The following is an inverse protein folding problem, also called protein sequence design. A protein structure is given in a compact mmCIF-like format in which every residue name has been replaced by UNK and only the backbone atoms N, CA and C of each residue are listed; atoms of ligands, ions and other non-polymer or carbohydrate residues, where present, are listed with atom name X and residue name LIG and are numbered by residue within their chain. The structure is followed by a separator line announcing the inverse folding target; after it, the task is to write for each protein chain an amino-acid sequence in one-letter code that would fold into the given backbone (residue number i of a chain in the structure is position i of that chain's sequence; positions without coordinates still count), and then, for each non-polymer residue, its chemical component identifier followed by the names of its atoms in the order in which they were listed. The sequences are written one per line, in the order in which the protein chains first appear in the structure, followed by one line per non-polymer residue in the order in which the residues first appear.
data_IF_124508958385
#
_entry.id   IF_124508958385
#
_cell.length_a   1.000
_cell.length_b   1.000
_cell.length_c   1.000
_cell.angle_alpha   90.00
_cell.angle_beta   90.00
_cell.angle_gamma   90.00
#
_symmetry.space_group_name_H-M   'P 1'
#
loop_
_entity.id
_entity.type
_entity.pdbx_description
1 polymer ?
#
# COMPACT_ATOMS: atom_id res chain seq x y z
N UNK A 1 36.38 14.51 42.83
CA UNK A 1 35.43 13.54 41.71
C UNK A 1 35.53 12.36 41.74
N UNK A 2 36.74 11.63 41.04
CA UNK A 2 37.14 10.42 40.78
C UNK A 2 36.97 9.55 41.51
N UNK A 3 37.24 9.66 43.06
CA UNK A 3 37.06 8.58 43.76
C UNK A 3 35.51 7.61 44.06
N UNK A 4 34.61 8.81 44.07
CA UNK A 4 33.31 8.13 44.53
C UNK A 4 32.79 7.86 43.24
N UNK A 5 33.37 7.71 41.67
CA UNK A 5 32.98 7.20 40.25
C UNK A 5 33.06 5.66 40.51
N UNK A 6 34.68 5.28 41.04
CA UNK A 6 34.92 4.37 40.41
C UNK A 6 34.34 3.35 42.27
N UNK A 7 34.28 3.52 43.09
CA UNK A 7 32.83 3.13 44.30
C UNK A 7 32.17 2.42 43.97
N UNK A 8 31.41 4.01 43.37
CA UNK A 8 29.87 3.57 42.94
C UNK A 8 29.71 2.48 41.97
N UNK A 9 30.87 2.48 40.48
CA UNK A 9 30.84 1.52 40.05
C UNK A 9 31.38 0.00 40.02
N UNK A 10 31.81 -0.23 41.47
CA UNK A 10 32.55 -1.55 41.68
C UNK A 10 31.44 -1.87 42.71
N UNK A 11 30.86 -1.04 43.39
CA UNK A 11 29.37 -1.56 44.01
C UNK A 11 28.26 -2.03 43.11
N UNK A 12 28.29 -1.58 41.96
CA UNK A 12 27.30 -1.42 40.83
C UNK A 12 27.27 -3.15 40.12
N UNK A 13 28.80 -3.19 40.19
CA UNK A 13 29.55 -4.52 39.52
C UNK A 13 28.92 -5.82 40.55
N UNK A 14 29.44 -5.38 41.40
CA UNK A 14 29.21 -6.68 42.65
C UNK A 14 27.81 -6.63 42.71
N UNK A 15 26.65 -5.99 42.75
CA UNK A 15 25.44 -5.98 42.89
C UNK A 15 24.46 -6.89 41.61
N UNK A 16 25.42 -6.25 40.31
CA UNK A 16 25.26 -7.35 39.02
C UNK A 16 25.67 -8.59 39.19
N UNK A 17 26.46 -9.04 39.75
CA UNK A 17 26.84 -10.95 39.63
C UNK A 17 26.27 -11.08 41.02
N UNK A 18 25.36 -10.88 42.03
CA UNK A 18 24.84 -11.29 43.20
C UNK A 18 23.38 -11.61 42.67
N UNK A 19 23.10 -10.61 42.02
CA UNK A 19 21.61 -11.38 41.90
C UNK A 19 21.42 -10.90 40.10
N UNK A 20 20.47 -12.64 39.64
CA UNK A 20 20.41 -12.51 38.22
C UNK A 20 19.67 -11.21 37.69
N UNK A 21 19.70 -10.80 36.58
CA UNK A 21 18.57 -9.25 35.69
C UNK A 21 17.40 -9.59 36.04
N UNK A 22 16.57 -10.75 36.11
CA UNK A 22 15.41 -10.97 35.66
C UNK A 22 14.91 -11.65 37.19
N UNK A 23 15.49 -11.11 38.52
CA UNK A 23 14.83 -10.89 40.16
C UNK A 23 15.05 -9.13 39.88
N UNK A 24 15.99 -8.48 39.40
CA UNK A 24 15.78 -7.31 39.54
C UNK A 24 14.78 -6.36 38.95
N UNK A 25 14.66 -6.88 37.31
CA UNK A 25 13.45 -6.92 36.86
C UNK A 25 12.25 -7.86 36.94
N UNK A 26 11.73 -8.52 38.05
CA UNK A 26 10.87 -9.20 37.95
C UNK A 26 9.65 -8.55 37.61
N UNK A 27 9.26 -7.38 38.12
CA UNK A 27 8.22 -6.35 38.02
C UNK A 27 8.36 -6.12 36.56
N UNK A 28 9.11 -6.27 35.60
CA UNK A 28 9.13 -6.02 34.20
C UNK A 28 9.62 -7.53 32.88
N UNK A 29 8.98 -8.26 33.89
CA UNK A 29 8.79 -9.80 33.35
C UNK A 29 10.39 -10.33 33.20
N UNK A 30 11.29 -9.64 33.95
CA UNK A 30 12.41 -10.67 34.16
C UNK A 30 13.99 -9.62 33.00
N UNK A 31 13.49 -9.21 32.57
CA UNK A 31 14.58 -8.28 31.62
C UNK A 31 14.55 -6.47 32.01
N UNK A 32 15.24 -5.57 31.58
CA UNK A 32 15.27 -4.40 31.61
C UNK A 32 14.30 -3.61 30.84
N UNK A 33 13.53 -2.43 31.09
CA UNK A 33 12.64 -2.08 30.14
C UNK A 33 13.21 -1.13 29.29
N UNK A 34 12.50 -0.92 27.70
CA UNK A 34 13.51 -0.86 27.34
C UNK A 34 13.40 0.85 27.00
N UNK A 35 14.45 2.12 27.00
CA UNK A 35 14.53 3.21 27.06
C UNK A 35 13.84 3.77 26.13
N UNK A 36 12.83 3.25 24.62
CA UNK A 36 12.06 3.78 24.17
C UNK A 36 10.75 2.53 23.40
N UNK A 37 9.68 3.36 23.80
CA UNK A 37 8.73 2.43 23.40
C UNK A 37 8.83 1.96 21.99
N UNK A 38 7.98 0.82 21.78
CA UNK A 38 8.52 -0.49 20.87
C UNK A 38 8.22 0.46 19.24
N UNK A 39 7.00 1.51 19.36
CA UNK A 39 6.65 2.46 18.34
C UNK A 39 7.20 3.76 18.76
N UNK A 40 7.84 4.15 19.09
CA UNK A 40 8.33 5.61 19.56
C UNK A 40 7.01 6.46 20.43
N UNK A 41 7.76 7.72 21.01
CA UNK A 41 6.77 8.32 21.92
C UNK A 41 5.84 9.15 20.90
N UNK A 42 5.74 8.50 19.23
CA UNK A 42 4.66 9.92 18.61
C UNK A 42 3.98 8.70 18.03
N UNK A 43 4.03 7.58 17.81
CA UNK A 43 3.77 6.44 17.06
C UNK A 43 4.04 6.62 15.69
N UNK A 44 5.12 7.27 15.55
CA UNK A 44 5.66 7.34 13.59
C UNK A 44 6.46 6.13 13.32
N UNK A 45 7.19 5.29 14.63
CA UNK A 45 8.13 4.34 13.95
C UNK A 45 7.46 3.01 14.39
N UNK A 46 5.78 2.77 14.61
CA UNK A 46 4.79 1.68 14.12
C UNK A 46 4.73 1.50 12.28
N UNK A 47 4.37 0.28 12.09
CA UNK A 47 4.63 0.05 10.67
C UNK A 47 2.86 0.43 10.58
N UNK A 48 2.95 1.36 9.32
CA UNK A 48 1.74 1.79 8.87
C UNK A 48 0.66 0.80 8.06
N UNK A 49 -0.31 1.10 8.00
CA UNK A 49 -1.63 -0.13 8.05
C UNK A 49 -0.95 -0.19 6.38
N UNK A 50 -1.24 -1.53 5.57
CA UNK A 50 -1.24 -1.68 4.26
C UNK A 50 -2.09 -0.38 3.11
N UNK A 51 -2.98 -0.38 3.99
CA UNK A 51 -4.30 -0.01 4.14
C UNK A 51 -4.19 1.56 3.13
N UNK A 52 -3.51 2.19 4.61
CA UNK A 52 -3.09 3.66 4.66
C UNK A 52 -2.26 4.06 3.62
N UNK A 53 -1.11 3.00 3.50
CA UNK A 53 -0.56 3.58 2.01
C UNK A 53 -0.92 3.16 0.60
N UNK A 54 -1.46 1.84 0.55
CA UNK A 54 -1.69 1.52 -0.58
C UNK A 54 -3.17 1.64 -0.90
N UNK A 55 -3.67 1.92 -0.50
CA UNK A 55 -5.40 2.75 -0.82
C UNK A 55 -5.33 3.34 -2.23
N UNK A 56 -4.23 4.32 -2.26
CA UNK A 56 -4.71 5.18 -3.40
C UNK A 56 -4.10 4.48 -4.57
N UNK A 57 -2.81 3.54 -4.52
CA UNK A 57 -2.67 2.46 -5.69
C UNK A 57 -3.63 1.56 -6.20
N UNK A 58 -3.92 0.85 -5.18
CA UNK A 58 -5.26 0.36 -5.09
C UNK A 58 -6.40 0.31 -6.23
N UNK A 59 -6.76 1.70 -5.56
CA UNK A 59 -8.04 2.29 -6.35
C UNK A 59 -7.25 2.34 -8.06
N UNK A 60 -6.67 3.13 -7.91
CA UNK A 60 -5.96 3.73 -9.52
C UNK A 60 -5.61 2.31 -10.44
N UNK A 61 -5.42 1.37 -9.35
CA UNK A 61 -4.98 0.06 -10.30
C UNK A 61 -6.36 -1.09 -10.84
N UNK A 62 -7.44 -0.28 -10.36
CA UNK A 62 -8.54 -1.40 -10.35
C UNK A 62 -9.70 -0.34 -11.33
N UNK A 63 -9.96 0.71 -11.25
CA UNK A 63 -10.32 2.23 -12.20
C UNK A 63 -10.06 2.26 -13.07
N UNK A 64 -8.90 2.67 -14.14
CA UNK A 64 -8.19 2.65 -15.10
C UNK A 64 -8.19 1.64 -15.69
N UNK A 65 -8.12 -0.30 -15.21
CA UNK A 65 -8.41 -0.76 -16.34
C UNK A 65 -9.61 -0.72 -16.53
N UNK A 66 -10.59 -0.68 -16.20
CA UNK A 66 -11.72 -1.14 -16.17
C UNK A 66 -12.33 0.31 -17.10
N UNK A 67 -12.28 1.49 -16.73
CA UNK A 67 -11.98 2.59 -17.56
C UNK A 67 -11.85 2.44 -19.52
N UNK A 68 -10.22 1.94 -19.21
CA UNK A 68 -9.79 1.38 -20.59
C UNK A 68 -10.88 0.65 -21.10
N UNK A 69 -10.88 -0.80 -21.10
CA UNK A 69 -11.96 -2.02 -21.19
C UNK A 69 -13.51 -0.89 -21.45
N UNK A 70 -13.91 -0.20 -20.80
CA UNK A 70 -15.30 0.16 -21.27
C UNK A 70 -14.95 1.47 -22.37
N UNK A 71 -13.90 1.70 -22.23
CA UNK A 71 -13.60 2.96 -23.43
C UNK A 71 -13.12 1.85 -25.19
N UNK A 72 -12.65 0.41 -24.91
CA UNK A 72 -12.45 0.14 -25.94
C UNK A 72 -13.62 -0.47 -26.82
N UNK A 73 -14.64 -1.20 -25.45
CA UNK A 73 -15.83 -1.48 -26.26
C UNK A 73 -16.72 -1.20 -26.62
N UNK A 74 -17.02 0.61 -26.27
CA UNK A 74 -17.21 1.59 -26.89
C UNK A 74 -17.11 1.69 -28.52
N UNK A 75 -15.67 1.95 -28.50
CA UNK A 75 -15.06 2.12 -29.83
C UNK A 75 -15.31 0.91 -30.68
N UNK A 76 -15.31 -0.10 -30.50
CA UNK A 76 -15.24 -1.54 -31.33
C UNK A 76 -16.91 -1.32 -31.45
N UNK A 77 -17.45 -1.29 -30.52
CA UNK A 77 -19.09 -1.03 -31.14
C UNK A 77 -19.19 -0.09 -32.28
N UNK A 78 -18.99 1.26 -32.00
CA UNK A 78 -19.00 2.24 -32.98
C UNK A 78 -18.23 2.02 -34.20
N UNK A 79 -17.62 1.33 -34.42
CA UNK A 79 -16.53 0.80 -35.89
C UNK A 79 -17.42 -0.32 -35.83
N UNK A 80 -17.77 -1.10 -35.62
CA UNK A 80 -18.66 -2.53 -36.24
C UNK A 80 -20.11 -1.57 -36.83
N UNK A 81 -20.94 -0.43 -35.77
CA UNK A 81 -22.00 -0.33 -36.64
C UNK A 81 -21.65 1.12 -37.56
N UNK A 82 -20.24 1.91 -37.56
CA UNK A 82 -19.84 2.33 -38.96
C UNK A 82 -19.82 1.50 -40.30
N UNK A 83 -18.88 0.27 -39.93
CA UNK A 83 -18.84 -0.52 -40.39
C UNK A 83 -20.16 -1.35 -41.61
N UNK A 84 -21.17 -1.81 -41.23
CA UNK A 84 -21.94 -2.24 -41.29
C UNK A 84 -23.10 -0.76 -41.78
N UNK A 85 -23.02 0.26 -41.72
CA UNK A 85 -23.55 1.37 -42.40
C UNK A 85 -23.01 1.42 -44.09
N UNK A 86 -21.64 1.11 -43.72
CA UNK A 86 -20.67 1.19 -45.16
C UNK A 86 -20.99 0.40 -45.96
N UNK A 87 -21.50 -0.98 -45.61
CA UNK A 87 -21.64 -2.38 -46.14
C UNK A 87 -23.03 -1.98 -46.89
N UNK A 88 -24.37 -1.52 -45.65
CA UNK A 88 -25.76 -1.03 -46.20
C UNK A 88 -25.61 -0.37 -47.18
N UNK A 89 -25.16 0.44 -47.18
CA UNK A 89 -24.84 1.95 -48.52
C UNK A 89 -24.35 1.19 -49.95
N UNK A 90 -23.32 0.06 -50.01
CA UNK A 90 -23.21 -0.86 -50.85
C UNK A 90 -24.39 -1.07 -51.77
N UNK A 91 -24.94 -1.70 -50.85
CA UNK A 91 -26.04 -3.05 -51.74
C UNK A 91 -27.74 -1.81 -51.53
N UNK A 92 -27.63 -0.64 -51.40
CA UNK A 92 -28.33 0.48 -52.36
C UNK A 92 -28.13 0.48 -53.93
N UNK A 93 -29.22 -0.28 -54.62
CA UNK A 93 -29.39 -0.35 -56.08
C UNK A 93 -29.71 1.40 -55.77
N UNK A 94 -28.93 2.34 -56.80
CA UNK A 94 -29.14 3.86 -57.13
C UNK A 94 -30.19 3.64 -58.11
N UNK A 95 -31.72 5.19 -57.86
CA UNK A 95 -32.72 4.69 -58.22
C UNK A 95 -32.42 4.87 -59.67
N UNK A 96 -31.96 6.08 -60.20
CA UNK A 96 -31.04 6.53 -61.37
C UNK A 96 -31.14 5.29 -62.37
N UNK A 97 -30.40 4.09 -62.19
CA UNK A 97 -30.58 2.69 -62.96
C UNK A 97 -31.95 2.12 -62.91
N UNK A 98 -32.50 2.61 -62.31
CA UNK A 98 -34.14 2.14 -62.46
C UNK A 98 -35.29 2.83 -63.31
N UNK A 99 -34.60 4.25 -63.62
CA UNK A 99 -35.24 4.62 -65.01
C UNK A 99 -35.40 4.00 -66.26
N UNK A 100 -36.33 3.93 -66.98
CA UNK A 100 -36.59 3.15 -67.98
C UNK A 100 -36.95 4.15 -69.17
N UNK A 101 -35.72 3.75 -70.27
CA UNK A 101 -36.13 4.67 -71.39
C UNK A 101 -37.43 4.54 -71.67
#
# INVERSE_FOLDING_TARGET
MKITENLQNDSIAMVQELQPQSIIWAAHGGSPPLNRPKCDFDGSACPKSFVEQYLVIVIVGAVVPVAIIIAAALFIIRSRKQEEERLNALWQIPFIMLAKC
#
